data_IF_781409175947
#
_entry.id   IF_781409175947
#
_cell.length_a   1.000
_cell.length_b   1.000
_cell.length_c   1.000
_cell.angle_alpha   90.00
_cell.angle_beta   90.00
_cell.angle_gamma   90.00
#
_symmetry.space_group_name_H-M   'P 1'
#
loop_
_entity.id
_entity.type
_entity.pdbx_description
1 polymer ?
#
# COMPACT_ATOMS: atom_id res chain seq x y z
N UNK A 1 24.79 -2.28 -9.62
CA UNK A 1 23.34 -1.94 -9.10
C UNK A 1 22.75 -3.41 -9.25
N UNK A 2 22.16 -3.79 -8.24
CA UNK A 2 21.83 -5.20 -7.62
C UNK A 2 19.87 -4.90 -8.36
N UNK A 3 19.94 -5.37 -9.50
CA UNK A 3 18.26 -5.42 -10.50
C UNK A 3 17.42 -6.01 -9.01
N UNK A 4 16.53 -4.49 -8.20
CA UNK A 4 15.40 -5.48 -7.76
C UNK A 4 14.43 -6.23 -8.39
N UNK A 5 14.42 -7.50 -7.18
CA UNK A 5 13.67 -8.61 -7.85
C UNK A 5 12.15 -7.96 -8.10
N UNK A 6 11.35 -8.32 -9.12
CA UNK A 6 10.25 -7.62 -9.30
C UNK A 6 9.39 -7.80 -8.85
N UNK A 7 9.43 -8.69 -7.53
CA UNK A 7 8.75 -8.60 -6.32
C UNK A 7 9.44 -8.09 -4.81
N UNK A 8 10.43 -6.82 -5.15
CA UNK A 8 11.01 -6.33 -3.78
C UNK A 8 10.13 -5.75 -3.14
N UNK A 9 8.98 -5.15 -3.42
CA UNK A 9 7.97 -4.40 -2.75
C UNK A 9 6.92 -5.01 -2.04
N UNK A 10 7.26 -6.73 -2.25
CA UNK A 10 6.07 -7.62 -1.25
C UNK A 10 6.77 -7.65 0.13
N UNK A 11 7.97 -7.32 0.31
CA UNK A 11 8.95 -7.30 1.45
C UNK A 11 8.19 -6.14 2.49
N UNK A 12 8.43 -4.96 1.91
CA UNK A 12 8.08 -3.77 2.71
C UNK A 12 6.38 -3.67 2.81
N UNK A 13 5.49 -3.84 2.27
CA UNK A 13 4.34 -3.77 2.30
C UNK A 13 4.12 -4.97 3.34
N UNK A 14 5.03 -6.15 3.92
CA UNK A 14 3.92 -6.67 4.36
C UNK A 14 5.07 -6.32 6.16
N UNK A 15 5.93 -5.71 6.05
CA UNK A 15 6.45 -4.94 7.05
C UNK A 15 5.34 -4.26 7.41
N UNK A 16 4.93 -3.29 6.90
CA UNK A 16 4.35 -2.09 6.69
C UNK A 16 2.73 -2.78 7.36
N UNK A 17 2.65 -4.09 6.95
CA UNK A 17 0.96 -4.71 7.22
C UNK A 17 0.96 -5.15 8.64
N UNK A 18 2.25 -5.93 9.16
CA UNK A 18 2.58 -6.34 10.10
C UNK A 18 2.80 -5.29 11.60
N UNK A 19 3.55 -4.07 11.14
CA UNK A 19 4.12 -3.05 11.77
C UNK A 19 2.94 -2.16 11.80
N UNK A 20 1.35 -2.25 11.05
CA UNK A 20 0.62 -1.31 11.91
C UNK A 20 0.85 0.28 10.96
N UNK A 21 1.78 0.38 10.11
CA UNK A 21 2.43 1.42 9.74
C UNK A 21 1.42 1.86 8.47
N UNK A 22 1.07 3.36 8.51
CA UNK A 22 0.45 4.00 7.42
C UNK A 22 1.54 4.60 6.16
N UNK A 23 1.34 4.92 5.15
CA UNK A 23 2.46 4.95 4.08
C UNK A 23 1.36 6.17 3.44
N UNK A 24 2.12 6.91 2.97
CA UNK A 24 2.26 8.46 2.21
C UNK A 24 1.47 7.93 1.07
N UNK A 25 1.07 8.68 -0.08
CA UNK A 25 0.80 8.41 -1.10
C UNK A 25 2.03 8.44 -1.84
N UNK A 26 3.19 9.15 -2.17
CA UNK A 26 4.18 9.03 -2.73
C UNK A 26 5.08 7.34 -2.17
N UNK A 27 5.39 7.12 -1.14
CA UNK A 27 5.52 5.84 -0.79
C UNK A 27 5.06 5.10 -1.36
N UNK A 28 3.74 4.51 -1.40
CA UNK A 28 2.86 3.85 -2.26
C UNK A 28 3.25 3.53 -3.64
N UNK A 29 3.42 4.64 -3.90
CA UNK A 29 3.53 5.47 -5.82
C UNK A 29 5.07 4.72 -5.88
N UNK A 30 5.60 4.89 -4.73
CA UNK A 30 7.43 4.15 -4.92
C UNK A 30 7.33 2.77 -4.51
N UNK A 31 6.76 2.22 -4.32
CA UNK A 31 6.66 0.68 -3.80
C UNK A 31 6.16 -0.03 -4.81
N UNK A 32 4.96 0.71 -5.26
CA UNK A 32 4.15 -0.27 -6.64
C UNK A 32 4.15 0.42 -7.84
N UNK A 33 4.73 1.24 -8.18
CA UNK A 33 4.94 2.26 -9.14
C UNK A 33 4.06 2.48 -9.95
N UNK A 34 2.83 2.64 -9.13
CA UNK A 34 1.78 3.46 -9.71
C UNK A 34 0.68 4.18 -8.34
N UNK A 35 0.31 5.35 -8.88
CA UNK A 35 -0.04 6.10 -7.67
C UNK A 35 -1.58 5.64 -7.37
N UNK A 36 -2.00 5.28 -6.01
CA UNK A 36 -3.15 4.92 -5.45
C UNK A 36 -4.07 5.87 -5.69
N UNK A 37 -5.64 4.94 -6.37
CA UNK A 37 -6.42 5.79 -6.26
C UNK A 37 -7.73 5.03 -6.04
N UNK A 38 -8.83 5.82 -5.67
CA UNK A 38 -10.13 5.13 -4.75
C UNK A 38 -10.80 5.35 -5.45
N UNK A 39 -12.09 4.69 -6.31
CA UNK A 39 -13.76 5.17 -6.62
C UNK A 39 -13.78 6.33 -5.66
N UNK A 40 -15.09 6.80 -5.84
CA UNK A 40 -15.95 7.91 -5.28
C UNK A 40 -16.54 7.27 -4.29
N UNK A 41 -16.42 7.33 -3.19
CA UNK A 41 -17.56 6.42 -2.23
C UNK A 41 -16.55 5.23 -1.46
N UNK A 42 -15.14 4.97 -2.11
CA UNK A 42 -14.39 4.14 -1.98
C UNK A 42 -12.92 4.61 -0.89
N UNK A 43 -12.97 4.35 0.29
CA UNK A 43 -11.41 4.21 0.64
C UNK A 43 -10.59 3.40 0.56
N UNK A 44 -10.99 2.23 -0.11
CA UNK A 44 -10.18 0.97 -0.71
C UNK A 44 -9.34 1.06 -1.67
N UNK A 45 -8.39 0.88 -1.80
CA UNK A 45 -7.69 0.27 -3.57
C UNK A 45 -7.20 -0.92 -3.06
N UNK A 46 -7.37 -1.44 -4.31
CA UNK A 46 -7.17 -3.36 -4.23
C UNK A 46 -6.39 -3.41 -5.36
N UNK A 47 -4.81 -3.83 -4.95
CA UNK A 47 -3.24 -4.46 -6.15
C UNK A 47 -3.56 -5.49 -5.85
N UNK A 48 -3.55 -6.91 -7.15
CA UNK A 48 -3.11 -8.13 -6.60
C UNK A 48 -3.80 -8.45 -5.43
N UNK A 49 -2.65 -8.90 -4.15
CA UNK A 49 -2.80 -9.72 -2.81
C UNK A 49 -2.95 -8.50 -1.65
N UNK A 50 -2.72 -6.82 -1.78
CA UNK A 50 -2.73 -6.06 -1.09
C UNK A 50 -3.82 -5.21 -1.33
N UNK A 51 -4.35 -4.96 0.09
CA UNK A 51 -5.02 -3.76 0.29
C UNK A 51 -4.93 -2.42 0.87
N UNK A 52 -4.81 -0.92 -0.07
CA UNK A 52 -4.75 -0.12 0.70
C UNK A 52 -5.74 0.96 1.39
N UNK A 53 -6.24 0.98 2.36
CA UNK A 53 -7.15 1.90 3.17
C UNK A 53 -6.86 2.99 3.57
N UNK A 54 -7.31 4.37 3.08
CA UNK A 54 -6.93 5.53 3.22
C UNK A 54 -7.57 5.45 4.85
N UNK A 55 -6.34 5.97 5.77
CA UNK A 55 -6.64 5.96 7.38
C UNK A 55 -5.86 7.36 7.43
N UNK A 56 -7.26 8.35 6.66
CA UNK A 56 -6.49 9.95 7.31
C UNK A 56 -5.31 10.18 6.50
N UNK A 57 -4.29 11.55 7.20
CA UNK A 57 -3.44 12.32 6.32
C UNK A 57 -1.96 12.08 7.13
N UNK A 58 -0.80 11.80 6.41
CA UNK A 58 0.08 12.01 6.80
C UNK A 58 0.98 13.25 6.11
N UNK A 59 0.96 14.28 7.77
CA UNK A 59 1.16 15.66 6.64
C UNK A 59 0.57 16.15 5.81
N UNK A 60 0.47 16.56 4.32
CA UNK A 60 0.18 16.81 3.49
C UNK A 60 -0.68 15.56 2.95
N UNK A 61 0.08 14.92 2.63
CA UNK A 61 -0.68 13.67 1.84
C UNK A 61 -1.73 12.71 2.56
N UNK A 62 -1.84 11.84 1.93
CA UNK A 62 -3.02 10.92 2.05
C UNK A 62 -2.49 9.79 2.82
N UNK A 63 -2.38 9.45 4.23
CA UNK A 63 -2.06 7.76 4.45
C UNK A 63 -2.64 6.68 4.19
N UNK A 64 -2.11 5.84 3.69
CA UNK A 64 -2.36 4.52 3.80
C UNK A 64 -2.37 3.48 4.59
N UNK A 65 -2.96 2.93 4.98
CA UNK A 65 -2.60 1.15 5.79
C UNK A 65 -2.92 0.20 5.02
N UNK A 66 -1.98 -0.77 4.98
CA UNK A 66 -1.27 -1.78 4.07
C UNK A 66 -2.18 -2.78 5.00
N UNK A 67 -2.74 -3.85 4.22
CA UNK A 67 -3.83 -4.87 4.58
C UNK A 67 -3.11 -6.15 3.45
N UNK A 68 -2.80 -7.34 3.65
CA UNK A 68 -3.09 -8.26 2.95
C UNK A 68 -4.30 -8.92 2.80
N UNK A 69 -4.48 -9.00 2.11
CA UNK A 69 -6.02 -10.12 1.26
C UNK A 69 -6.11 -11.04 1.42
N UNK A 70 -5.87 -11.54 2.39
CA UNK A 70 -5.74 -13.10 3.19
C UNK A 70 -7.11 -13.88 2.32
N UNK A 71 -6.74 -14.42 1.32
CA UNK A 71 -8.20 -15.11 1.15
C UNK A 71 -8.49 -16.29 2.07
N UNK A 72 -9.22 -16.11 3.08
CA UNK A 72 -9.66 -16.38 3.68
C UNK A 72 -11.49 -16.65 4.03
N UNK A 73 -11.71 -17.93 3.25
CA UNK A 73 -13.00 -18.63 3.57
C UNK A 73 -14.41 -17.88 2.68
#
# INVERSE_FOLDING_TARGET
MQAKSPIWYHDELEKAAIGGWLLSTSEVKHLIGVKPYCKKGSDVYIRGSWQFIKSGKIGGATGWRIQKISSGC
#
